data_IF_399793135898
#
_entry.id   IF_399793135898
#
_cell.length_a   1.000
_cell.length_b   1.000
_cell.length_c   1.000
_cell.angle_alpha   90.00
_cell.angle_beta   90.00
_cell.angle_gamma   90.00
#
_symmetry.space_group_name_H-M   'P 1'
#
loop_
_entity.id
_entity.type
_entity.pdbx_description
1 polymer ?
#
# COMPACT_ATOMS: atom_id res chain seq x y z
N UNK A 1 -14.54 -8.12 49.11
CA UNK A 1 -14.68 -6.91 48.73
C UNK A 1 -13.91 -6.26 48.16
N UNK A 2 -13.71 -6.41 46.81
CA UNK A 2 -12.27 -6.12 46.00
C UNK A 2 -11.64 -4.46 46.02
N UNK A 3 -10.50 -4.64 46.07
CA UNK A 3 -10.02 -3.39 46.26
C UNK A 3 -9.42 -2.15 45.00
N UNK A 4 -9.50 -1.47 45.33
CA UNK A 4 -9.69 -0.41 43.89
C UNK A 4 -7.80 -0.45 43.81
N UNK A 5 -7.13 -0.61 42.45
CA UNK A 5 -6.01 -0.41 41.86
C UNK A 5 -5.83 0.68 41.22
N UNK A 6 -5.69 1.45 41.48
CA UNK A 6 -5.53 2.69 40.90
C UNK A 6 -4.26 2.85 39.96
N UNK A 7 -3.79 2.86 38.54
CA UNK A 7 -2.21 2.70 38.37
C UNK A 7 -1.69 4.08 37.70
N UNK A 8 -0.84 4.72 38.51
CA UNK A 8 -0.03 6.01 37.77
C UNK A 8 0.99 5.32 36.91
N UNK A 9 1.04 6.32 36.03
CA UNK A 9 1.85 6.34 34.76
C UNK A 9 3.30 7.51 35.18
N UNK A 10 4.54 6.73 35.25
CA UNK A 10 5.04 8.05 35.58
C UNK A 10 6.01 8.03 34.11
N UNK A 11 5.93 9.31 33.68
CA UNK A 11 6.76 9.28 32.34
C UNK A 11 8.33 9.63 33.09
N UNK A 12 9.34 9.09 32.67
CA UNK A 12 10.67 9.77 32.72
C UNK A 12 11.53 10.66 31.66
N UNK A 13 11.24 11.50 31.74
CA UNK A 13 12.08 12.84 30.72
C UNK A 13 13.75 12.48 31.72
N UNK A 14 14.80 11.87 30.69
CA UNK A 14 16.21 12.28 30.76
C UNK A 14 16.19 12.78 29.91
N UNK A 15 16.66 14.21 30.03
CA UNK A 15 17.11 15.46 29.50
C UNK A 15 18.06 15.67 30.29
N UNK A 16 19.76 15.50 29.31
CA UNK A 16 20.79 16.10 30.07
C UNK A 16 21.67 16.78 28.96
N UNK A 17 21.68 17.89 29.05
CA UNK A 17 22.13 19.31 28.54
C UNK A 17 23.78 19.41 28.89
N UNK A 18 25.11 19.01 28.48
CA UNK A 18 26.25 19.47 29.26
C UNK A 18 27.26 19.93 28.24
N UNK A 19 27.65 21.43 28.62
CA UNK A 19 27.62 22.08 27.11
C UNK A 19 29.72 21.90 26.92
N UNK A 20 30.61 22.40 25.76
CA UNK A 20 31.62 23.37 25.45
C UNK A 20 32.86 23.10 25.06
N UNK A 21 32.56 23.23 23.42
CA UNK A 21 34.11 24.53 23.01
C UNK A 21 35.38 23.47 22.82
N UNK A 22 35.63 23.15 21.78
CA UNK A 22 37.52 23.72 21.58
C UNK A 22 37.57 23.42 19.66
N UNK A 23 37.75 24.85 19.35
CA UNK A 23 38.38 25.31 18.22
C UNK A 23 39.53 24.58 17.64
N UNK A 24 39.55 24.04 16.35
CA UNK A 24 40.14 23.72 15.57
C UNK A 24 40.37 23.89 14.39
N UNK A 25 41.20 24.82 13.92
CA UNK A 25 40.99 25.79 12.72
C UNK A 25 41.93 24.99 12.00
N UNK A 26 41.88 23.97 10.20
CA UNK A 26 42.35 23.59 9.38
C UNK A 26 41.99 23.84 8.39
N UNK A 27 42.99 24.33 7.07
CA UNK A 27 42.53 25.37 6.22
C UNK A 27 43.04 23.92 4.93
N UNK A 28 41.91 23.90 4.18
CA UNK A 28 41.82 22.76 2.91
C UNK A 28 42.43 23.61 1.83
N UNK A 29 43.58 23.55 0.96
CA UNK A 29 43.76 23.55 -0.42
C UNK A 29 42.85 23.70 -1.31
N UNK A 30 42.61 24.38 -2.54
CA UNK A 30 42.42 24.26 -3.49
C UNK A 30 43.02 23.33 -4.03
N UNK A 31 42.74 22.43 -4.74
CA UNK A 31 43.24 21.89 -6.60
C UNK A 31 42.24 21.20 -6.83
N UNK A 32 42.13 21.35 -8.53
CA UNK A 32 41.44 21.41 -9.78
C UNK A 32 41.69 19.78 -10.33
N UNK A 33 40.58 18.95 -10.17
CA UNK A 33 40.48 18.19 -11.65
C UNK A 33 39.60 17.23 -11.68
N UNK A 34 38.99 16.84 -12.87
CA UNK A 34 38.28 15.71 -13.21
C UNK A 34 37.00 15.61 -13.11
N UNK A 35 35.59 16.05 -13.86
CA UNK A 35 35.04 15.74 -14.11
C UNK A 35 34.64 14.55 -14.49
N UNK A 36 34.18 13.10 -13.80
CA UNK A 36 34.05 12.25 -14.54
C UNK A 36 32.79 11.78 -14.40
N UNK A 37 31.63 12.02 -15.75
CA UNK A 37 30.61 12.00 -16.09
C UNK A 37 30.00 10.99 -15.05
N UNK A 38 29.14 11.00 -14.43
CA UNK A 38 28.03 9.77 -13.93
C UNK A 38 26.89 9.87 -15.14
N UNK A 39 27.26 8.47 -15.33
CA UNK A 39 25.81 8.01 -16.16
C UNK A 39 24.32 8.67 -15.55
N UNK A 40 23.33 9.35 -16.18
CA UNK A 40 22.17 9.96 -16.15
C UNK A 40 21.27 8.31 -15.80
N UNK A 41 20.61 7.80 -15.24
CA UNK A 41 19.71 6.76 -14.92
C UNK A 41 18.35 7.69 -15.64
N UNK A 42 18.22 6.74 -16.29
CA UNK A 42 17.55 7.06 -17.51
C UNK A 42 15.76 6.44 -16.51
N UNK A 43 15.41 7.54 -15.35
CA UNK A 43 13.77 7.32 -15.52
C UNK A 43 13.46 7.16 -16.74
N UNK A 44 13.31 5.67 -16.86
CA UNK A 44 11.95 5.13 -17.68
C UNK A 44 10.59 5.83 -17.36
N UNK A 45 10.00 6.97 -18.41
CA UNK A 45 8.88 7.37 -18.02
C UNK A 45 7.66 6.37 -18.38
N UNK A 46 7.22 5.97 -17.37
CA UNK A 46 6.05 5.03 -17.38
C UNK A 46 4.94 6.09 -18.60
N UNK A 47 4.05 5.29 -19.75
CA UNK A 47 3.42 6.50 -20.53
C UNK A 47 2.29 7.06 -18.73
N UNK A 48 1.68 8.28 -18.94
CA UNK A 48 0.66 8.52 -18.39
C UNK A 48 0.09 7.75 -19.17
N UNK A 49 -1.02 7.08 -18.57
CA UNK A 49 -2.31 7.30 -19.18
C UNK A 49 -2.93 8.13 -19.82
N UNK A 50 -3.06 8.20 -21.08
CA UNK A 50 -3.50 9.51 -21.50
C UNK A 50 -4.87 9.07 -22.02
N UNK A 51 -5.85 9.59 -21.30
CA UNK A 51 -7.58 9.49 -21.39
C UNK A 51 -8.21 9.33 -20.69
N UNK A 52 -7.81 8.70 -19.54
CA UNK A 52 -8.50 8.64 -18.16
C UNK A 52 -8.78 9.95 -17.07
N UNK A 53 -9.98 10.55 -16.92
CA UNK A 53 -10.00 12.09 -16.07
C UNK A 53 -11.20 10.92 -14.71
N UNK A 54 -10.44 11.95 -13.60
CA UNK A 54 -11.63 11.06 -12.48
C UNK A 54 -11.89 13.04 -11.70
N UNK A 55 -12.99 12.65 -11.16
CA UNK A 55 -14.03 13.68 -10.80
C UNK A 55 -13.99 13.52 -8.93
N UNK A 56 -13.51 14.02 -7.88
CA UNK A 56 -14.03 13.80 -6.79
C UNK A 56 -14.95 14.91 -6.10
N UNK A 57 -15.86 14.08 -5.46
CA UNK A 57 -16.85 15.52 -5.34
C UNK A 57 -17.19 14.68 -3.55
N UNK A 58 -17.21 15.54 -2.61
CA UNK A 58 -18.10 15.39 -1.14
C UNK A 58 -19.21 15.26 -1.10
N UNK A 59 -20.03 14.36 -0.69
CA UNK A 59 -21.09 13.98 -0.49
C UNK A 59 -22.14 13.99 0.69
N UNK A 60 -23.16 14.28 0.97
CA UNK A 60 -24.02 14.30 1.77
C UNK A 60 -23.87 13.03 2.75
N UNK A 61 -24.06 12.48 4.17
CA UNK A 61 -24.55 11.48 4.41
C UNK A 61 -25.67 10.60 4.12
N UNK A 62 -26.79 11.75 3.54
CA UNK A 62 -28.22 11.23 3.03
C UNK A 62 -27.39 10.52 1.60
N UNK A 63 -26.88 11.41 0.60
CA UNK A 63 -26.61 10.98 -0.40
C UNK A 63 -25.46 9.76 -0.51
N UNK A 64 -25.09 9.79 0.21
CA UNK A 64 -24.13 8.57 0.72
C UNK A 64 -25.06 7.43 0.82
N UNK A 65 -25.62 7.48 1.59
CA UNK A 65 -26.92 6.28 1.86
C UNK A 65 -27.77 5.70 1.09
N UNK A 66 -28.02 6.83 0.67
CA UNK A 66 -29.31 6.20 -1.30
C UNK A 66 -28.39 6.01 -1.81
N UNK A 67 -26.93 6.16 -2.48
CA UNK A 67 -26.17 5.47 -3.19
C UNK A 67 -26.00 3.86 -2.76
N UNK A 68 -25.50 3.68 -1.28
CA UNK A 68 -25.62 2.48 -1.16
C UNK A 68 -26.46 1.48 -1.21
N UNK A 69 -27.84 2.30 -1.06
CA UNK A 69 -28.87 1.27 -1.88
C UNK A 69 -28.36 0.30 -3.44
N UNK A 70 -27.93 1.08 -3.88
CA UNK A 70 -27.27 0.68 -5.27
C UNK A 70 -26.31 -0.40 -5.28
N UNK A 71 -25.63 -0.35 -3.70
CA UNK A 71 -24.34 -0.84 -3.88
C UNK A 71 -24.41 -2.03 -4.53
N UNK A 72 -23.20 -2.62 -4.80
CA UNK A 72 -22.88 -3.63 -5.98
C UNK A 72 -21.89 -5.18 -4.91
N UNK A 73 -22.00 -5.99 -5.08
CA UNK A 73 -21.31 -7.10 -4.59
C UNK A 73 -20.01 -6.99 -4.07
N UNK A 74 -18.73 -6.27 -3.49
CA UNK A 74 -17.13 -7.22 -3.76
C UNK A 74 -17.20 -8.07 -4.09
N UNK A 75 -16.72 -8.95 -5.07
CA UNK A 75 -15.92 -10.45 -5.37
C UNK A 75 -14.73 -10.58 -4.58
N UNK A 76 -14.50 -11.05 -3.02
CA UNK A 76 -13.51 -11.60 -2.34
C UNK A 76 -12.02 -12.63 -3.78
N UNK A 77 -10.88 -11.88 -3.92
CA UNK A 77 -10.43 -12.90 -4.40
C UNK A 77 -9.52 -14.04 -3.60
N UNK A 78 -9.55 -15.50 -4.59
CA UNK A 78 -9.27 -16.22 -3.72
C UNK A 78 -7.61 -16.00 -3.20
N UNK A 79 -7.47 -17.03 -2.18
CA UNK A 79 -6.12 -16.35 -1.44
C UNK A 79 -5.74 -17.77 -1.09
N UNK A 80 -4.45 -18.38 -0.68
CA UNK A 80 -3.94 -18.96 -0.08
C UNK A 80 -3.01 -19.33 1.11
N UNK A 81 -3.27 -19.09 2.26
CA UNK A 81 -2.48 -18.95 3.65
C UNK A 81 -1.59 -20.27 3.87
N UNK A 82 -2.31 -21.03 3.50
CA UNK A 82 -1.07 -22.25 3.71
C UNK A 82 -0.24 -22.77 3.36
N UNK A 83 0.81 -22.97 4.43
CA UNK A 83 2.26 -22.85 4.10
C UNK A 83 2.70 -23.50 3.14
N UNK A 84 1.92 -25.48 3.68
CA UNK A 84 2.51 -26.24 3.27
C UNK A 84 2.21 -26.25 1.59
N UNK A 85 0.66 -25.92 1.15
CA UNK A 85 0.50 -25.59 -0.13
C UNK A 85 0.78 -24.66 -0.54
N UNK A 86 1.62 -23.71 -0.01
CA UNK A 86 1.90 -23.02 -1.02
C UNK A 86 3.43 -22.69 -1.50
N UNK A 87 4.16 -23.28 -0.09
CA UNK A 87 5.34 -23.97 -0.98
C UNK A 87 5.47 -25.07 -1.86
N UNK A 88 4.64 -25.75 -1.88
CA UNK A 88 4.28 -26.99 -3.04
C UNK A 88 4.23 -26.24 -4.27
N UNK A 89 2.93 -24.90 -4.02
CA UNK A 89 2.69 -24.48 -5.14
C UNK A 89 3.63 -23.70 -5.89
N UNK A 90 4.93 -22.78 -5.34
CA UNK A 90 5.61 -21.94 -5.81
C UNK A 90 7.32 -22.71 -5.32
N UNK A 91 7.20 -23.92 -5.71
CA UNK A 91 8.52 -24.68 -5.74
C UNK A 91 8.98 -23.97 -7.07
N UNK A 92 10.64 -23.83 -6.37
CA UNK A 92 11.15 -22.63 -7.67
C UNK A 92 11.03 -21.60 -7.89
N UNK A 93 9.76 -21.01 -7.97
CA UNK A 93 9.44 -19.71 -8.15
C UNK A 93 9.80 -18.46 -6.39
N UNK A 94 9.58 -19.94 -5.34
CA UNK A 94 9.77 -18.72 -4.17
C UNK A 94 10.77 -19.67 -3.20
N UNK A 95 11.92 -19.07 -2.53
CA UNK A 95 12.69 -19.45 -1.83
C UNK A 95 11.70 -19.40 -0.62
N UNK A 96 11.26 -19.99 0.23
CA UNK A 96 11.54 -19.80 1.73
C UNK A 96 12.86 -20.05 2.87
N UNK A 97 12.55 -18.82 4.02
CA UNK A 97 12.59 -19.34 4.67
C UNK A 97 12.47 -19.83 6.05
N UNK A 98 12.20 -20.94 6.90
CA UNK A 98 11.62 -21.47 7.68
C UNK A 98 12.06 -20.41 8.60
N UNK A 99 11.45 -19.33 9.72
CA UNK A 99 12.02 -19.23 11.14
C UNK A 99 10.96 -19.69 11.66
N UNK A 100 11.75 -19.11 13.34
CA UNK A 100 10.84 -20.52 14.46
C UNK A 100 8.87 -20.29 14.48
N UNK A 101 8.88 -18.82 14.23
CA UNK A 101 7.51 -18.27 14.22
C UNK A 101 7.15 -17.94 13.53
N UNK A 102 7.54 -17.75 11.85
CA UNK A 102 6.87 -17.63 10.96
C UNK A 102 7.67 -17.99 9.40
N UNK A 103 6.70 -17.99 8.75
CA UNK A 103 7.60 -18.33 7.28
C UNK A 103 7.95 -17.58 6.72
N UNK A 104 9.46 -17.01 6.62
CA UNK A 104 10.32 -15.77 5.97
C UNK A 104 10.31 -16.09 4.43
N UNK A 105 10.54 -14.95 3.54
CA UNK A 105 11.14 -15.38 1.84
C UNK A 105 12.41 -15.31 2.19
N UNK A 106 13.09 -16.27 1.13
CA UNK A 106 14.72 -15.90 0.78
C UNK A 106 15.00 -15.14 -0.30
N UNK A 107 14.01 -15.66 -1.44
CA UNK A 107 14.27 -15.27 -2.74
C UNK A 107 13.54 -15.37 -3.90
N UNK A 108 12.93 -14.54 -4.36
CA UNK A 108 11.99 -14.54 -5.45
C UNK A 108 12.29 -14.96 -6.65
N UNK A 109 12.20 -16.02 -7.39
CA UNK A 109 12.59 -16.10 -9.00
C UNK A 109 11.54 -15.78 -9.94
N UNK A 110 11.09 -14.63 -10.66
CA UNK A 110 10.14 -14.24 -11.26
C UNK A 110 9.40 -15.10 -12.65
N UNK A 111 8.67 -15.06 -13.08
CA UNK A 111 8.79 -16.05 -14.09
C UNK A 111 8.74 -15.30 -15.42
N UNK A 112 9.21 -13.93 -15.48
CA UNK A 112 9.71 -13.23 -16.52
C UNK A 112 11.22 -13.37 -16.58
N UNK A 113 11.70 -14.62 -15.64
CA UNK A 113 13.42 -14.73 -15.81
C UNK A 113 14.20 -14.01 -14.82
N UNK A 114 13.47 -13.07 -14.14
CA UNK A 114 14.15 -12.20 -13.25
C UNK A 114 14.39 -12.57 -12.03
N UNK A 115 15.27 -12.67 -11.12
CA UNK A 115 15.72 -12.88 -9.68
C UNK A 115 15.46 -11.53 -8.83
N UNK A 116 14.68 -11.65 -7.54
CA UNK A 116 15.46 -10.73 -6.70
C UNK A 116 16.99 -10.75 -5.88
N UNK A 117 17.77 -12.00 -6.41
CA UNK A 117 18.48 -12.54 -5.58
C UNK A 117 18.19 -12.54 -3.67
N UNK A 118 19.38 -12.95 -3.40
CA UNK A 118 19.39 -12.69 -1.95
C UNK A 118 19.49 -11.23 -1.42
N UNK A 119 18.27 -10.60 -0.87
CA UNK A 119 18.15 -9.11 -0.10
C UNK A 119 18.41 -9.15 1.24
N UNK A 120 18.82 -8.52 1.54
CA UNK A 120 18.19 -7.97 3.17
C UNK A 120 17.08 -8.10 3.67
N UNK A 121 16.62 -7.16 3.10
CA UNK A 121 14.97 -7.10 3.00
C UNK A 121 14.30 -8.06 3.43
N UNK A 122 14.51 -9.05 2.91
CA UNK A 122 13.44 -10.24 3.00
C UNK A 122 13.83 -10.86 4.40
N UNK A 123 14.62 -10.56 4.89
CA UNK A 123 14.76 -11.04 6.33
C UNK A 123 13.52 -10.12 7.37
N UNK A 124 13.29 -9.56 7.27
CA UNK A 124 11.67 -8.48 7.53
C UNK A 124 10.80 -9.01 7.02
N UNK A 125 10.57 -9.92 5.91
CA UNK A 125 9.13 -10.41 5.44
C UNK A 125 8.48 -11.63 5.31
N UNK A 126 7.54 -11.78 6.69
CA UNK A 126 6.69 -12.82 6.35
C UNK A 126 6.17 -12.82 5.58
N UNK A 127 5.34 -14.29 5.06
CA UNK A 127 4.50 -14.46 4.31
C UNK A 127 3.07 -14.35 5.17
N UNK A 128 2.16 -13.56 4.22
CA UNK A 128 0.75 -13.72 4.30
C UNK A 128 -0.11 -14.67 3.22
N UNK A 129 -0.24 -14.03 2.45
CA UNK A 129 -1.00 -15.05 1.22
C UNK A 129 -0.59 -14.81 0.18
N UNK A 130 -1.29 -16.23 -0.17
CA UNK A 130 -0.44 -16.43 -2.39
C UNK A 130 -2.07 -16.07 -2.80
N UNK A 131 -2.04 -15.21 -4.02
CA UNK A 131 -3.30 -14.89 -4.94
C UNK A 131 -2.87 -15.31 -6.04
N UNK A 132 -3.35 -16.92 -6.70
CA UNK A 132 -3.13 -17.80 -7.11
C UNK A 132 -3.80 -17.06 -8.39
N UNK A 133 -4.96 -16.50 -9.03
CA UNK A 133 -5.50 -16.41 -10.06
C UNK A 133 -5.01 -14.79 -10.36
N UNK A 134 -4.25 -14.09 -9.44
CA UNK A 134 -3.30 -12.49 -9.93
C UNK A 134 -1.70 -12.93 -9.76
N UNK A 135 -1.37 -14.23 -9.57
CA UNK A 135 -0.22 -14.67 -9.29
C UNK A 135 0.37 -13.63 -8.55
N UNK A 136 0.09 -13.29 -7.24
CA UNK A 136 0.87 -11.80 -6.22
C UNK A 136 0.85 -12.69 -5.10
N UNK A 137 1.78 -12.71 -4.63
CA UNK A 137 2.47 -12.84 -3.41
C UNK A 137 2.33 -11.74 -2.41
N UNK A 138 1.72 -11.74 -1.10
CA UNK A 138 1.56 -10.67 -0.21
C UNK A 138 2.44 -11.54 1.12
N UNK A 139 3.00 -10.22 1.67
CA UNK A 139 4.12 -10.46 3.01
C UNK A 139 3.70 -9.10 4.00
N UNK A 140 4.41 -9.45 4.93
CA UNK A 140 4.10 -8.74 5.73
C UNK A 140 5.76 -8.21 6.24
N UNK A 141 6.13 -6.76 5.99
CA UNK A 141 7.24 -6.21 6.59
C UNK A 141 7.19 -5.58 7.57
N UNK A 142 8.25 -5.19 7.65
CA UNK A 142 8.53 -4.24 9.06
C UNK A 142 7.59 -3.04 9.76
N UNK A 143 7.17 -3.02 10.73
CA UNK A 143 5.93 -1.81 10.79
C UNK A 143 4.84 -2.56 10.71
N UNK A 144 4.42 -4.02 10.44
CA UNK A 144 3.26 -4.42 9.94
C UNK A 144 2.63 -4.25 8.41
N UNK A 145 3.97 -3.41 7.80
CA UNK A 145 3.79 -2.94 6.57
C UNK A 145 2.90 -4.06 5.59
N UNK A 146 1.99 -3.62 4.21
CA UNK A 146 1.88 -4.61 3.50
C UNK A 146 3.16 -4.56 2.67
N UNK A 147 3.65 -5.83 2.12
CA UNK A 147 4.60 -5.90 0.97
C UNK A 147 4.01 -6.80 0.17
N UNK A 148 4.19 -6.93 -1.42
CA UNK A 148 3.37 -7.61 -2.16
C UNK A 148 4.57 -7.44 -3.56
N UNK A 149 4.38 -8.98 -4.29
CA UNK A 149 5.04 -9.03 -5.70
C UNK A 149 4.33 -9.47 -6.14
N UNK A 150 4.33 -9.25 -8.15
CA UNK A 150 3.62 -9.77 -8.82
C UNK A 150 4.59 -10.65 -9.36
N UNK A 151 4.16 -12.13 -9.58
CA UNK A 151 5.16 -12.87 -9.74
C UNK A 151 5.57 -13.33 -11.09
N UNK A 152 4.73 -12.53 -11.72
CA UNK A 152 4.91 -12.74 -13.39
C UNK A 152 5.80 -11.91 -13.79
N UNK A 153 5.42 -10.52 -13.40
CA UNK A 153 6.08 -9.13 -13.70
C UNK A 153 7.51 -8.32 -13.00
N UNK A 154 7.35 -8.94 -11.84
CA UNK A 154 8.53 -8.54 -10.63
C UNK A 154 7.92 -7.05 -10.51
N UNK A 155 6.62 -6.69 -10.67
CA UNK A 155 5.99 -5.59 -10.26
C UNK A 155 5.66 -5.54 -8.71
N UNK A 156 5.94 -4.14 -7.85
CA UNK A 156 6.06 -4.25 -6.52
C UNK A 156 4.74 -3.49 -5.67
N UNK A 157 4.94 -3.57 -4.48
CA UNK A 157 3.92 -2.81 -3.62
C UNK A 157 3.08 -1.47 -4.11
N UNK A 158 3.64 -0.54 -4.54
CA UNK A 158 3.06 0.28 -5.22
C UNK A 158 2.62 0.25 -6.24
N UNK A 159 2.43 -0.80 -7.16
CA UNK A 159 1.98 -0.93 -8.47
C UNK A 159 0.93 -2.18 -8.34
N UNK A 160 1.32 -3.35 -7.39
CA UNK A 160 0.92 -4.26 -7.55
C UNK A 160 -0.63 -4.09 -6.12
N UNK A 161 -0.69 -3.44 -5.02
CA UNK A 161 -1.69 -3.83 -4.05
C UNK A 161 -1.77 -5.02 -2.55
N UNK A 162 -2.40 -4.50 -2.06
CA UNK A 162 -2.59 -5.48 -1.29
C UNK A 162 -3.98 -6.05 -1.91
N UNK A 163 -4.39 -7.28 -2.04
CA UNK A 163 -5.15 -8.20 -3.36
C UNK A 163 -6.29 -8.46 -1.84
N UNK A 164 -5.90 -8.52 -0.95
CA UNK A 164 -7.20 -8.28 0.30
C UNK A 164 -7.94 -7.47 0.60
N UNK A 165 -7.06 -5.89 0.53
CA UNK A 165 -7.94 -4.83 0.35
C UNK A 165 -8.41 -4.16 -0.67
N UNK A 166 -8.75 -4.93 -1.68
CA UNK A 166 -9.70 -4.71 -3.00
C UNK A 166 -10.96 -4.68 -2.94
N UNK A 167 -11.66 -3.70 -3.39
CA UNK A 167 -12.89 -3.12 -3.80
C UNK A 167 -13.32 -3.38 -5.76
N UNK A 168 -13.62 -4.59 -6.30
CA UNK A 168 -13.51 -4.27 -7.44
C UNK A 168 -14.90 -4.29 -7.94
N UNK A 169 -14.96 -2.92 -8.83
CA UNK A 169 -16.32 -2.90 -9.60
C UNK A 169 -17.04 -4.25 -10.54
N UNK A 170 -18.26 -3.57 -10.49
CA UNK A 170 -18.92 -4.95 -10.62
C UNK A 170 -18.93 -5.91 -11.93
N UNK A 171 -18.37 -5.26 -12.82
CA UNK A 171 -17.83 -6.34 -14.12
C UNK A 171 -16.69 -5.93 -14.21
N UNK A 172 -15.89 -5.47 -12.84
CA UNK A 172 -14.11 -5.73 -12.85
C UNK A 172 -13.48 -5.23 -13.52
N UNK A 173 -13.79 -3.97 -13.96
CA UNK A 173 -13.44 -3.36 -14.95
C UNK A 173 -12.46 -1.97 -13.86
N UNK A 174 -12.60 -1.66 -13.18
CA UNK A 174 -11.61 -0.94 -12.36
C UNK A 174 -11.88 -1.57 -10.80
N UNK A 175 -10.81 -1.26 -9.87
CA UNK A 175 -10.92 -1.82 -8.53
C UNK A 175 -9.89 -0.58 -7.42
N UNK A 176 -10.80 -0.37 -6.51
CA UNK A 176 -9.91 0.49 -5.55
C UNK A 176 -8.76 -0.43 -4.55
N UNK A 177 -7.37 -0.17 -4.73
CA UNK A 177 -6.43 -1.16 -3.86
C UNK A 177 -5.70 -0.30 -2.88
N UNK A 178 -5.51 -0.71 -1.66
CA UNK A 178 -4.74 -0.43 -0.87
C UNK A 178 -3.49 -0.58 -0.42
N UNK A 179 -2.62 -0.25 0.22
CA UNK A 179 -1.45 -0.72 0.79
C UNK A 179 -1.23 -0.15 1.86
N UNK A 180 -1.10 -0.74 3.04
CA UNK A 180 -0.93 -0.32 4.52
C UNK A 180 0.31 -0.08 4.38
N UNK A 181 1.09 1.11 4.80
CA UNK A 181 2.38 1.90 5.00
C UNK A 181 2.91 1.89 6.32
N UNK A 182 2.44 1.14 7.36
CA UNK A 182 2.28 1.58 8.47
C UNK A 182 2.23 2.89 8.99
N UNK A 183 1.98 3.20 10.50
CA UNK A 183 1.44 4.39 11.07
C UNK A 183 -0.14 4.73 10.96
N UNK A 184 -0.80 3.89 10.42
CA UNK A 184 -2.03 4.02 10.47
C UNK A 184 -2.88 5.03 9.35
N UNK A 185 -1.51 4.98 8.00
CA UNK A 185 -2.46 5.30 7.12
C UNK A 185 -2.34 4.34 6.03
N UNK A 186 -3.17 4.17 5.06
CA UNK A 186 -3.10 3.64 3.77
C UNK A 186 -2.78 4.44 2.39
N UNK A 187 -2.15 3.57 1.26
CA UNK A 187 -1.63 4.80 0.15
C UNK A 187 -3.28 4.27 -0.52
N UNK A 188 -3.56 4.70 -1.44
CA UNK A 188 -4.43 4.24 -2.31
C UNK A 188 -4.47 4.42 -3.85
N UNK A 189 -5.25 3.90 -4.42
CA UNK A 189 -4.89 3.69 -5.83
C UNK A 189 -5.79 3.48 -6.41
N UNK A 190 -6.54 3.38 -7.61
CA UNK A 190 -7.55 2.40 -8.15
C UNK A 190 -6.17 1.92 -9.54
N UNK A 191 -7.15 0.64 -9.68
CA UNK A 191 -6.31 0.02 -10.72
C UNK A 191 -7.65 -0.59 -12.18
N UNK A 192 -7.09 -0.15 -13.01
CA UNK A 192 -7.41 -0.73 -14.52
C UNK A 192 -7.62 -2.18 -14.55
N UNK A 193 -8.73 -3.01 -15.13
CA UNK A 193 -8.61 -4.53 -15.90
C UNK A 193 -8.18 -4.15 -17.36
N UNK A 194 -6.69 -4.33 -17.89
CA UNK A 194 -6.40 -4.57 -18.97
C UNK A 194 -5.76 -6.37 -18.75
N UNK A 195 -5.72 -6.44 -20.42
CA UNK A 195 -5.48 -7.67 -21.12
C UNK A 195 -5.55 -9.26 -20.03
N UNK A 196 -6.31 -9.05 -19.31
CA UNK A 196 -6.87 -9.71 -17.72
C UNK A 196 -6.15 -9.47 -16.70
N UNK A 197 -5.27 -8.64 -16.44
CA UNK A 197 -4.09 -7.84 -15.19
C UNK A 197 -4.89 -6.66 -14.60
N UNK A 198 -4.96 -6.41 -13.37
CA UNK A 198 -5.60 -5.34 -12.58
C UNK A 198 -3.45 -4.16 -13.11
N UNK A 199 -3.57 -2.67 -13.50
CA UNK A 199 -2.76 -2.03 -13.48
C UNK A 199 -3.08 -0.55 -12.88
N UNK A 200 -1.99 -0.02 -11.77
CA UNK A 200 -2.31 0.75 -11.05
C UNK A 200 -2.66 1.98 -12.39
N UNK A 201 -3.93 2.92 -12.42
CA UNK A 201 -3.86 4.00 -13.32
C UNK A 201 -4.32 5.51 -12.68
N UNK A 202 -4.37 5.71 -11.61
CA UNK A 202 -4.98 6.97 -10.81
C UNK A 202 -4.14 6.62 -9.46
N UNK A 203 -3.26 7.33 -9.31
CA UNK A 203 -2.58 7.74 -7.68
C UNK A 203 -3.98 8.53 -7.05
N UNK A 204 -4.92 7.99 -6.68
CA UNK A 204 -5.81 8.46 -5.96
C UNK A 204 -5.91 9.56 -4.53
N UNK A 205 -4.87 8.72 -3.81
CA UNK A 205 -4.44 9.98 -2.84
C UNK A 205 -4.18 11.05 -2.66
N UNK A 206 -3.20 11.21 -4.35
CA UNK A 206 -2.21 12.23 -4.30
C UNK A 206 -3.51 13.04 -5.01
N UNK A 207 -4.32 12.87 -6.34
CA UNK A 207 -5.65 13.49 -6.57
C UNK A 207 -6.63 14.18 -5.68
N UNK A 208 -6.79 13.13 -4.33
CA UNK A 208 -7.41 13.74 -3.38
C UNK A 208 -6.95 14.59 -2.75
N UNK A 209 -5.62 14.67 -2.45
CA UNK A 209 -5.25 15.66 -1.32
C UNK A 209 -5.48 17.14 -2.34
N UNK A 210 -5.19 17.00 -3.46
CA UNK A 210 -4.73 18.31 -4.55
C UNK A 210 -6.33 18.76 -4.80
N UNK A 211 -7.36 18.02 -5.03
CA UNK A 211 -8.56 18.34 -4.82
C UNK A 211 -9.19 18.60 -3.61
N UNK A 212 -9.09 18.57 -2.55
CA UNK A 212 -9.43 18.39 -0.82
C UNK A 212 -8.93 18.69 -0.09
N UNK A 213 -7.58 18.95 -0.26
CA UNK A 213 -6.40 19.70 1.08
C UNK A 213 -6.42 18.69 2.11
N UNK A 214 -6.66 17.37 1.75
CA UNK A 214 -6.81 16.32 2.98
C UNK A 214 -6.34 14.98 2.71
N UNK A 215 -5.69 14.29 3.35
CA UNK A 215 -5.06 13.05 3.55
C UNK A 215 -6.12 11.97 3.33
N UNK A 216 -5.78 11.46 2.15
CA UNK A 216 -6.93 10.02 2.28
C UNK A 216 -5.57 8.80 2.47
N UNK A 217 -6.00 9.11 4.26
CA UNK A 217 -5.63 7.98 5.39
C UNK A 217 -6.17 6.81 5.35
N UNK A 218 -7.34 6.78 6.01
CA UNK A 218 -8.30 5.75 6.09
C UNK A 218 -9.68 5.90 5.21
N UNK A 219 -9.56 4.94 4.55
CA UNK A 219 -11.07 4.77 3.71
C UNK A 219 -11.93 3.47 4.48
N UNK A 220 -13.00 4.10 4.74
CA UNK A 220 -14.48 2.65 5.40
C UNK A 220 -14.99 2.72 4.16
N UNK A 221 -16.08 1.75 4.17
CA UNK A 221 -17.46 1.74 3.87
C UNK A 221 -17.64 1.91 2.26
N UNK A 222 -16.28 1.16 1.53
CA UNK A 222 -15.99 1.74 0.53
C UNK A 222 -17.21 0.48 -0.58
N UNK A 223 -18.04 1.21 -2.05
CA UNK A 223 -18.56 0.57 -2.51
C UNK A 223 -18.41 0.85 -4.21
N UNK A 224 -18.80 0.27 -4.94
CA UNK A 224 -19.62 0.61 -6.40
C UNK A 224 -20.78 0.74 -6.52
N UNK A 225 -21.15 1.34 -7.55
CA UNK A 225 -22.54 1.70 -7.75
C UNK A 225 -22.52 0.88 -9.10
N UNK A 226 -21.46 1.18 -10.19
CA UNK A 226 -21.25 0.77 -11.64
C UNK A 226 -19.69 0.68 -11.32
N UNK A 227 -19.83 0.43 -13.04
CA UNK A 227 -17.94 0.56 -13.44
C UNK A 227 -16.93 1.67 -13.04
N UNK A 228 -17.73 2.93 -13.20
CA UNK A 228 -17.48 4.30 -12.76
C UNK A 228 -17.11 5.26 -11.44
N UNK A 229 -18.27 4.36 -10.78
CA UNK A 229 -18.46 5.48 -9.56
C UNK A 229 -18.36 4.54 -8.13
N UNK A 230 -17.22 5.05 -7.87
CA UNK A 230 -16.99 4.80 -6.37
C UNK A 230 -17.42 5.48 -5.52
N UNK A 231 -17.50 4.53 -4.11
CA UNK A 231 -17.76 5.92 -2.91
C UNK A 231 -16.94 5.21 -2.06
N UNK A 232 -16.64 6.03 -0.59
CA UNK A 232 -15.82 5.42 0.36
C UNK A 232 -16.59 7.15 1.29
N UNK A 233 -16.12 6.34 2.61
CA UNK A 233 -15.60 7.70 4.52
C UNK A 233 -14.63 7.27 4.29
N UNK A 234 -13.97 8.57 4.11
CA UNK A 234 -12.72 8.93 4.75
C UNK A 234 -13.00 9.16 6.45
N UNK A 235 -12.29 8.82 6.64
CA UNK A 235 -12.28 8.64 8.83
C UNK A 235 -11.78 9.96 9.02
N UNK A 236 -12.51 10.83 9.66
CA UNK A 236 -11.78 12.52 10.16
C UNK A 236 -11.25 12.38 11.74
N UNK A 237 -12.17 11.53 12.67
CA UNK A 237 -11.57 11.43 13.88
C UNK A 237 -12.02 9.69 14.07
N UNK A 238 -11.58 9.21 15.05
CA UNK A 238 -11.60 7.81 15.77
C UNK A 238 -12.38 7.99 17.02
N UNK A 239 -13.44 7.00 17.30
CA UNK A 239 -13.90 7.50 18.99
C UNK A 239 -14.42 5.96 19.00
N UNK A 240 -14.32 5.70 20.28
CA UNK A 240 -14.32 4.19 20.85
C UNK A 240 -15.64 3.82 20.55
N UNK A 241 -16.86 4.94 20.26
CA UNK A 241 -18.61 4.31 19.43
C UNK A 241 -18.46 4.32 18.61
N UNK A 242 -17.35 4.47 17.45
CA UNK A 242 -17.12 4.50 16.42
C UNK A 242 -16.88 5.84 15.50
N UNK A 243 -16.00 5.29 14.54
CA UNK A 243 -15.27 6.47 14.05
C UNK A 243 -16.59 7.60 13.18
N UNK A 244 -15.84 8.92 12.90
CA UNK A 244 -16.66 9.70 12.22
C UNK A 244 -16.12 9.60 10.91
N UNK A 245 -16.96 9.74 9.92
CA UNK A 245 -16.56 10.03 8.01
C UNK A 245 -16.87 11.34 7.55
N UNK A 246 -16.30 11.91 6.79
CA UNK A 246 -16.74 12.22 5.33
C UNK A 246 -17.05 11.36 4.22
N UNK A 247 -18.10 11.86 3.85
CA UNK A 247 -18.13 10.52 1.98
C UNK A 247 -18.11 11.61 1.05
N UNK A 248 -17.27 10.62 -0.03
CA UNK A 248 -16.90 11.03 -1.13
C UNK A 248 -17.71 10.16 -2.30
N UNK A 249 -18.16 10.89 -3.32
CA UNK A 249 -17.94 9.91 -4.48
C UNK A 249 -17.10 10.36 -5.68
N UNK A 250 -16.25 8.96 -6.36
CA UNK A 250 -15.27 9.19 -7.04
C UNK A 250 -15.94 8.76 -8.27
N UNK A 251 -15.72 9.71 -9.46
CA UNK A 251 -16.55 8.98 -10.81
C UNK A 251 -14.89 9.74 -11.92
N UNK A 252 -14.80 7.81 -12.13
CA UNK A 252 -13.80 7.64 -13.40
C UNK A 252 -14.73 8.40 -14.79
N UNK A 253 -13.80 8.91 -16.00
CA UNK A 253 -14.43 9.08 -17.61
C UNK A 253 -13.18 8.12 -17.72
N UNK A 254 -13.44 6.91 -18.95
CA UNK A 254 -12.58 6.82 -19.41
C UNK A 254 -13.24 6.44 -21.15
N UNK A 255 -12.35 7.82 -21.58
CA UNK A 255 -12.90 7.86 -23.23
C UNK A 255 -12.16 7.12 -24.35
#
# INVERSE_FOLDING_TARGET
MSKLLTYCIALAFLSCRGASEKTVTATVPTDTIAQTATAEQKDTIKPEPQGIRVSIEKISADQFAAANTHAKANKPILKITDPELVQKKLAGILEFKDNDDYLGIKRINFRNGASSGDKEEFEEYSFMAYFPTEDILLCEGGHTTDVSFDLVTGEETYEVGNPDLVTTSPNGRYRLNKVYEGQECFYHFIQKKEKQKFRKVIELGELFEKETKKWLCVTEREFWTDDFTLYFGLVTQYKEDGNEHEFYKVTIFDD
#
